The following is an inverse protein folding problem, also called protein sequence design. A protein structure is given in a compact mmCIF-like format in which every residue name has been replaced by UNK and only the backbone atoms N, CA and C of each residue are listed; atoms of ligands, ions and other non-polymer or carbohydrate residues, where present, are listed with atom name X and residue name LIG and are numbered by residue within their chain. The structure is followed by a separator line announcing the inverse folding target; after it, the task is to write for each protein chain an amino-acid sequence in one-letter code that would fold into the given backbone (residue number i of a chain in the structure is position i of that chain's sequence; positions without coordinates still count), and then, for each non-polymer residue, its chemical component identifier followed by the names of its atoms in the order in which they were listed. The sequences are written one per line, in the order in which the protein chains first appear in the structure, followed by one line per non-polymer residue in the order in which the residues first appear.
data_IF_293679286065
#
_entry.id   IF_293679286065
#
_cell.length_a   1.000
_cell.length_b   1.000
_cell.length_c   1.000
_cell.angle_alpha   90.00
_cell.angle_beta   90.00
_cell.angle_gamma   90.00
#
_symmetry.space_group_name_H-M   'P 1'
#
loop_
_entity.id
_entity.type
_entity.pdbx_description
1 polymer ?
#
# COMPACT_ATOMS: atom_id res chain seq x y z
N UNK A 1 -8.52 -13.88 -19.71
CA UNK A 1 -8.79 -12.89 -18.80
C UNK A 1 -7.10 -12.79 -18.34
N UNK A 2 -6.46 -11.96 -18.73
CA UNK A 2 -5.35 -11.36 -17.91
C UNK A 2 -4.85 -11.05 -17.10
N UNK A 3 -4.98 -11.31 -15.70
CA UNK A 3 -5.43 -10.49 -14.83
C UNK A 3 -3.83 -9.81 -14.35
N UNK A 4 -3.77 -8.62 -14.77
CA UNK A 4 -2.59 -7.81 -14.55
C UNK A 4 -2.06 -7.07 -12.99
N UNK A 5 -3.16 -7.49 -12.49
CA UNK A 5 -3.35 -7.07 -11.12
C UNK A 5 -1.57 -6.63 -10.39
N UNK A 6 -0.68 -7.70 -10.41
CA UNK A 6 0.84 -7.52 -9.67
C UNK A 6 1.28 -6.37 -10.19
N UNK A 7 1.09 -5.76 -11.31
CA UNK A 7 2.11 -4.63 -11.49
C UNK A 7 1.61 -3.24 -10.72
N UNK A 8 0.55 -3.05 -10.28
CA UNK A 8 -0.30 -1.55 -10.27
C UNK A 8 0.47 -1.65 -8.06
N UNK A 9 0.14 -2.67 -7.57
CA UNK A 9 0.83 -2.80 -5.72
C UNK A 9 2.34 -2.41 -5.74
N UNK A 10 3.27 -2.97 -6.93
CA UNK A 10 4.32 -2.47 -7.25
C UNK A 10 5.00 -1.13 -7.34
N UNK A 11 4.30 0.32 -8.12
CA UNK A 11 4.50 0.98 -8.01
C UNK A 11 4.22 1.73 -6.61
N UNK A 12 3.67 1.48 -6.15
CA UNK A 12 3.23 2.23 -4.76
C UNK A 12 4.51 2.18 -3.70
N UNK A 13 5.40 0.58 -3.51
CA UNK A 13 6.01 0.36 -2.81
C UNK A 13 7.31 1.40 -3.17
N UNK A 14 7.64 1.68 -4.12
CA UNK A 14 8.81 2.69 -4.35
C UNK A 14 8.85 4.25 -3.78
N UNK A 15 7.78 4.90 -3.41
CA UNK A 15 7.33 6.13 -3.30
C UNK A 15 7.90 6.46 -2.13
N UNK A 16 8.26 5.35 -0.68
CA UNK A 16 7.72 5.49 0.75
C UNK A 16 8.99 5.92 1.11
N UNK A 17 10.43 6.00 0.23
CA UNK A 17 11.93 5.90 1.17
C UNK A 17 12.19 7.16 1.47
N UNK A 18 11.36 8.59 1.47
CA UNK A 18 12.49 9.97 1.24
C UNK A 18 11.63 10.72 2.18
N UNK A 19 11.59 10.71 3.24
CA UNK A 19 11.47 11.71 4.51
C UNK A 19 12.70 11.66 5.21
N UNK A 20 13.84 12.95 4.89
CA UNK A 20 15.02 13.07 5.20
C UNK A 20 14.73 14.00 6.46
N UNK A 21 15.67 13.77 7.69
CA UNK A 21 15.07 14.65 8.53
C UNK A 21 15.92 15.90 8.81
N UNK A 22 14.90 16.45 10.03
CA UNK A 22 15.23 17.97 10.21
C UNK A 22 14.95 18.59 11.53
N UNK A 23 15.36 18.11 12.79
CA UNK A 23 15.29 19.07 13.62
C UNK A 23 14.43 20.01 14.45
N UNK A 24 12.82 20.38 14.04
CA UNK A 24 12.14 21.18 15.10
C UNK A 24 11.29 20.31 14.98
N UNK A 25 9.79 20.73 16.05
CA UNK A 25 8.59 20.73 16.51
C UNK A 25 8.05 19.87 14.94
N UNK A 26 8.14 21.05 13.24
CA UNK A 26 7.65 20.54 12.30
C UNK A 26 8.36 19.71 11.26
N UNK A 27 9.00 18.80 11.80
CA UNK A 27 9.98 17.83 11.37
C UNK A 27 10.04 16.58 11.77
N UNK A 28 10.54 15.48 11.30
CA UNK A 28 10.82 14.35 11.74
C UNK A 28 12.04 14.50 12.04
N UNK A 29 12.35 13.78 13.75
CA UNK A 29 13.29 13.70 14.15
C UNK A 29 14.05 12.39 13.05
N UNK A 30 15.83 12.53 13.46
CA UNK A 30 16.20 11.09 12.86
C UNK A 30 15.84 9.95 13.09
N UNK A 31 15.67 9.36 13.85
CA UNK A 31 14.81 8.44 14.55
C UNK A 31 13.79 8.22 13.85
N UNK A 32 12.96 8.97 13.76
CA UNK A 32 12.09 8.69 13.34
C UNK A 32 11.76 8.54 11.75
N UNK A 33 12.85 8.96 11.23
CA UNK A 33 12.91 9.25 9.74
C UNK A 33 13.62 7.58 9.84
N UNK A 34 14.86 7.17 10.28
CA UNK A 34 15.01 5.61 10.28
C UNK A 34 14.16 4.71 10.16
N UNK A 35 13.21 5.23 11.55
CA UNK A 35 12.30 3.63 11.85
C UNK A 35 11.15 3.80 10.53
N UNK A 36 11.22 4.96 9.45
CA UNK A 36 10.02 5.02 8.56
C UNK A 36 10.72 4.62 7.16
N UNK A 37 11.83 4.66 7.17
CA UNK A 37 12.73 4.12 5.93
C UNK A 37 12.65 2.63 6.44
N UNK A 38 13.31 1.62 7.64
CA UNK A 38 12.86 0.65 8.08
C UNK A 38 11.85 0.09 7.75
N UNK A 39 10.59 0.54 8.02
CA UNK A 39 9.21 0.46 7.29
C UNK A 39 8.74 -0.07 5.89
N UNK A 40 9.30 1.14 5.31
CA UNK A 40 9.23 0.92 4.28
C UNK A 40 9.78 0.44 3.29
N UNK A 41 11.00 -0.35 3.95
CA UNK A 41 12.06 -1.11 3.12
C UNK A 41 10.94 -2.39 3.45
N UNK A 42 10.72 -2.90 4.87
CA UNK A 42 9.90 -4.05 5.04
C UNK A 42 8.56 -3.99 4.20
N UNK A 43 7.68 -3.12 3.91
CA UNK A 43 6.50 -2.80 3.07
C UNK A 43 6.67 -3.30 1.81
N UNK A 44 8.01 -3.04 1.16
CA UNK A 44 8.48 -3.19 -0.28
C UNK A 44 9.22 -4.83 -0.13
N UNK A 45 9.68 -5.01 0.40
CA UNK A 45 9.97 -6.33 0.86
C UNK A 45 8.94 -7.28 0.62
N UNK A 46 7.77 -7.15 1.86
CA UNK A 46 6.29 -7.65 1.37
C UNK A 46 5.97 -7.79 0.23
N UNK A 47 6.04 -6.49 -0.70
CA UNK A 47 4.85 -6.57 -1.84
C UNK A 47 5.81 -7.61 -2.63
N UNK A 48 7.06 -7.52 -2.61
CA UNK A 48 8.04 -8.31 -3.44
C UNK A 48 7.47 -9.91 -3.48
N UNK A 49 7.73 -10.10 -2.43
CA UNK A 49 7.00 -11.24 -1.45
C UNK A 49 5.51 -11.87 -2.12
N UNK A 50 4.79 -10.66 -1.78
CA UNK A 50 3.12 -11.00 -2.91
C UNK A 50 3.26 -10.73 -4.14
N UNK A 51 3.83 -10.19 -4.74
CA UNK A 51 3.77 -10.40 -6.28
C UNK A 51 4.81 -11.61 -6.77
N UNK A 52 5.48 -12.48 -5.91
CA UNK A 52 6.18 -13.71 -6.36
C UNK A 52 5.00 -14.52 -5.80
N UNK A 53 4.09 -14.95 -5.03
CA UNK A 53 2.75 -15.80 -4.55
C UNK A 53 1.80 -15.02 -5.79
N UNK A 54 2.06 -14.11 -6.14
CA UNK A 54 0.96 -13.66 -7.38
C UNK A 54 1.15 -14.78 -8.27
N UNK A 55 2.29 -14.50 -8.87
CA UNK A 55 3.14 -15.04 -10.13
C UNK A 55 2.61 -16.95 -9.84
N UNK A 56 2.70 -17.46 -8.87
CA UNK A 56 2.28 -18.89 -8.01
C UNK A 56 1.15 -19.06 -8.33
N UNK A 57 0.20 -18.14 -7.47
CA UNK A 57 -1.50 -18.23 -8.04
C UNK A 57 -1.82 -18.53 -9.64
N UNK A 58 -0.96 -17.31 -10.04
CA UNK A 58 -1.55 -17.70 -11.65
C UNK A 58 -0.75 -19.09 -12.29
N UNK A 59 0.19 -19.55 -11.85
CA UNK A 59 0.77 -20.54 -12.10
C UNK A 59 -0.40 -22.30 -12.27
N UNK A 60 -0.55 -21.62 -10.65
CA UNK A 60 -2.07 -22.75 -10.40
C UNK A 60 -3.38 -22.49 -11.28
N UNK A 61 -3.42 -21.54 -11.73
CA UNK A 61 -4.62 -21.26 -12.91
C UNK A 61 -4.24 -22.48 -14.15
N UNK A 62 -3.35 -22.87 -14.59
CA UNK A 62 -3.40 -23.59 -15.55
C UNK A 62 -3.29 -24.96 -15.12
N UNK A 63 -3.56 -25.48 -13.92
CA UNK A 63 -4.14 -26.76 -13.28
C UNK A 63 -6.10 -26.81 -13.42
N UNK A 64 -6.60 -25.93 -14.18
CA UNK A 64 -8.06 -25.70 -14.21
C UNK A 64 -8.87 -25.49 -12.69
N UNK A 65 -8.37 -25.41 -11.55
CA UNK A 65 -8.72 -25.36 -10.61
C UNK A 65 -9.10 -23.77 -10.26
N UNK A 66 -10.39 -23.06 -10.82
CA UNK A 66 -10.43 -21.35 -10.57
C UNK A 66 -11.15 -21.69 -8.70
N UNK A 67 -11.27 -22.11 -8.19
CA UNK A 67 -11.75 -21.80 -6.63
C UNK A 67 -10.43 -21.82 -6.07
N UNK A 68 -9.18 -22.72 -6.43
CA UNK A 68 -7.71 -22.71 -5.49
C UNK A 68 -7.07 -21.31 -6.18
N UNK A 69 -7.49 -21.09 -7.24
CA UNK A 69 -6.90 -19.76 -7.53
C UNK A 69 -7.76 -17.83 -7.10
N UNK A 70 -8.88 -18.43 -6.53
CA UNK A 70 -9.76 -17.04 -6.22
C UNK A 70 -9.33 -17.06 -4.93
N UNK A 71 -9.54 -18.49 -4.24
CA UNK A 71 -8.63 -18.26 -2.63
C UNK A 71 -7.21 -18.03 -2.56
N UNK A 72 -6.29 -18.19 -3.76
CA UNK A 72 -4.93 -17.62 -3.84
C UNK A 72 -4.69 -16.36 -3.56
N UNK A 73 -5.78 -15.64 -4.42
CA UNK A 73 -5.43 -14.22 -4.92
C UNK A 73 -6.33 -13.64 -3.76
N UNK A 74 -7.24 -13.83 -2.81
CA UNK A 74 -8.56 -13.21 -2.36
C UNK A 74 -7.47 -13.01 -0.69
N UNK A 75 -6.38 -14.63 -0.73
CA UNK A 75 -5.26 -13.56 0.62
C UNK A 75 -4.30 -13.06 0.13
N UNK A 76 -3.94 -12.90 -1.24
CA UNK A 76 -2.84 -11.64 -1.23
C UNK A 76 -3.72 -10.61 -1.22
N UNK A 77 -4.66 -10.47 -1.49
CA UNK A 77 -5.50 -8.65 -1.64
C UNK A 77 -5.27 -8.55 0.01
N UNK A 78 -5.94 -9.60 0.84
CA UNK A 78 -5.83 -9.36 2.26
C UNK A 78 -4.55 -9.02 2.42
N UNK A 79 -3.57 -10.12 2.62
CA UNK A 79 -1.96 -9.26 3.18
C UNK A 79 -1.39 -7.92 2.57
N UNK A 80 -2.07 -7.37 1.08
CA UNK A 80 -1.90 -6.04 0.80
C UNK A 80 -2.78 -5.13 1.53
N UNK A 81 -3.75 -5.60 1.91
CA UNK A 81 -4.34 -4.81 2.87
C UNK A 81 -4.03 -4.54 4.40
N UNK A 82 -3.50 -5.74 4.69
CA UNK A 82 -3.06 -5.38 6.00
C UNK A 82 -1.75 -4.82 6.30
N UNK A 83 -0.66 -4.89 4.93
CA UNK A 83 0.45 -4.36 4.73
C UNK A 83 0.15 -2.70 4.74
N UNK A 84 -0.87 -2.50 3.85
CA UNK A 84 -0.90 -0.50 3.65
C UNK A 84 -2.11 -0.02 4.98
N UNK A 85 -2.58 -1.05 5.52
CA UNK A 85 -3.01 -0.20 6.57
C UNK A 85 -2.32 -0.85 7.94
N UNK A 86 -1.00 -1.16 8.07
CA UNK A 86 -0.05 -1.07 9.41
C UNK A 86 0.79 0.20 8.69
N UNK A 87 1.15 0.47 7.46
CA UNK A 87 1.90 1.82 7.13
C UNK A 87 1.33 2.65 7.38
N UNK A 88 -0.59 2.85 6.92
CA UNK A 88 -1.17 4.16 7.73
C UNK A 88 -0.91 4.41 8.30
N UNK A 89 -1.56 3.20 9.93
CA UNK A 89 -1.62 3.86 10.99
C UNK A 89 -0.14 3.84 11.38
N UNK A 90 1.01 3.72 11.04
CA UNK A 90 2.31 4.19 11.57
C UNK A 90 2.46 5.55 10.88
N UNK A 91 2.12 6.16 10.12
CA UNK A 91 2.16 7.32 9.35
C UNK A 91 1.12 8.24 9.81
N UNK A 92 0.15 7.20 10.14
CA UNK A 92 -1.11 8.31 11.22
C UNK A 92 -0.31 8.54 12.87
N UNK A 93 0.16 7.83 13.16
CA UNK A 93 0.88 8.04 14.62
C UNK A 93 1.85 9.29 14.15
N UNK A 94 2.96 9.44 13.35
CA UNK A 94 3.86 10.13 13.03
C UNK A 94 3.46 11.54 12.76
N UNK A 95 1.96 11.35 12.36
CA UNK A 95 1.45 12.70 12.06
C UNK A 95 0.76 13.54 13.06
N UNK A 96 0.62 12.82 14.12
CA UNK A 96 0.43 13.32 15.87
C UNK A 96 1.48 14.16 16.32
N UNK A 97 3.19 13.48 15.86
CA UNK A 97 4.22 13.99 16.59
C UNK A 97 4.63 15.23 16.21
N UNK A 98 4.42 15.53 15.43
CA UNK A 98 4.81 16.70 14.25
C UNK A 98 3.46 17.96 13.97
N UNK A 99 4.28 18.77 13.88
CA UNK A 99 3.09 20.19 13.83
C UNK A 99 3.10 20.83 12.19
N UNK A 100 2.12 21.66 12.00
CA UNK A 100 2.59 22.34 10.80
C UNK A 100 1.84 21.85 9.40
N UNK A 101 2.22 21.74 8.34
CA UNK A 101 2.46 21.26 7.21
C UNK A 101 2.61 20.01 7.22
N UNK A 102 3.95 19.64 7.88
CA UNK A 102 4.08 18.38 7.59
C UNK A 102 3.43 17.55 8.39
N UNK A 103 2.38 17.64 9.58
CA UNK A 103 1.37 17.08 9.89
C UNK A 103 0.13 16.76 9.05
N UNK A 104 -0.34 18.00 8.36
CA UNK A 104 -1.36 17.70 7.22
C UNK A 104 -0.98 16.92 6.13
N UNK A 105 0.14 16.51 5.62
CA UNK A 105 0.43 15.92 4.06
C UNK A 105 0.98 14.78 4.79
N UNK A 106 1.36 14.59 6.12
CA UNK A 106 1.34 12.95 6.80
C UNK A 106 -0.05 12.52 7.34
N UNK A 107 -1.20 13.43 7.62
CA UNK A 107 -2.28 12.92 7.27
C UNK A 107 -3.13 12.40 6.69
N UNK A 108 -2.50 13.26 5.12
CA UNK A 108 -3.14 13.07 3.72
C UNK A 108 -2.45 11.49 3.51
N UNK A 109 -1.61 11.50 3.45
CA UNK A 109 -0.94 9.93 3.21
C UNK A 109 -1.12 9.05 3.98
N UNK A 110 -1.68 8.84 4.99
CA UNK A 110 -1.95 7.78 6.10
C UNK A 110 -3.42 8.07 5.71
N UNK A 111 -4.44 8.20 5.47
CA UNK A 111 -5.49 8.42 4.16
C UNK A 111 -5.69 7.88 2.95
N UNK A 112 -4.99 8.49 2.57
CA UNK A 112 -4.68 7.76 0.94
C UNK A 112 -4.08 5.97 0.94
N UNK A 113 -3.06 5.77 2.00
CA UNK A 113 -3.01 4.46 2.19
C UNK A 113 -4.15 3.71 2.97
N UNK A 114 -5.10 4.40 3.97
CA UNK A 114 -6.21 3.93 4.47
C UNK A 114 -6.83 3.08 3.36
N UNK A 115 -7.14 4.26 2.34
CA UNK A 115 -8.10 3.95 1.47
C UNK A 115 -7.89 2.54 0.16
N UNK A 116 -6.18 2.71 -0.10
CA UNK A 116 -6.12 1.39 -0.56
C UNK A 116 -6.01 0.10 0.12
N UNK A 117 -5.82 0.02 1.92
CA UNK A 117 -5.83 -0.98 2.17
C UNK A 117 -7.42 -0.93 1.91
N UNK A 118 -8.69 -0.60 2.53
CA UNK A 118 -10.02 -0.78 2.52
C UNK A 118 -10.31 -1.38 1.15
N UNK A 119 -9.86 -1.07 0.04
CA UNK A 119 -9.89 -0.95 -1.48
C UNK A 119 -9.26 -2.88 -1.63
N UNK A 120 -8.09 -3.07 -1.39
CA UNK A 120 -7.98 -4.40 -1.24
C UNK A 120 -8.47 -5.57 -0.44
N UNK A 121 -8.95 -4.72 0.57
CA UNK A 121 -9.93 -5.77 1.70
C UNK A 121 -11.17 -5.92 1.33
N UNK A 122 -11.76 -5.00 0.15
CA UNK A 122 -12.72 -4.99 -0.13
C UNK A 122 -13.11 -6.26 -1.39
N UNK A 123 -11.80 -5.69 -2.05
CA UNK A 123 -11.41 -6.88 -3.88
C UNK A 123 -11.36 -8.17 -2.93
N UNK A 124 -10.62 -8.35 -2.04
CA UNK A 124 -10.25 -9.96 -1.31
C UNK A 124 -12.09 -10.22 -1.26
N UNK A 125 -13.04 -9.78 -0.50
CA UNK A 125 -13.80 -10.20 -0.73
C UNK A 125 -14.86 -10.46 -1.81
N UNK A 126 -14.35 -9.42 -2.70
CA UNK A 126 -15.70 -9.65 -4.19
C UNK A 126 -14.75 -10.86 -5.59
N UNK A 127 -13.81 -11.04 -4.70
CA UNK A 127 -12.75 -12.27 -5.37
C UNK A 127 -13.08 -13.55 -4.77
N UNK A 128 -13.73 -13.61 -3.73
CA UNK A 128 -14.33 -15.18 -2.87
C UNK A 128 -15.59 -14.91 -3.70
N UNK A 129 -16.64 -13.86 -3.74
CA UNK A 129 -17.71 -14.26 -4.14
C UNK A 129 -18.37 -14.54 -5.51
N UNK A 130 -16.52 -14.31 -6.34
CA UNK A 130 -16.79 -14.37 -7.57
C UNK A 130 -17.21 -13.54 -8.54
N UNK A 131 -17.45 -12.12 -7.81
CA UNK A 131 -17.88 -10.70 -8.28
C UNK A 131 -16.87 -10.16 -9.35
N UNK A 132 -16.37 -10.88 -10.08
CA UNK A 132 -14.78 -9.63 -10.98
C UNK A 132 -15.26 -8.62 -11.31
N UNK A 133 -16.61 -8.58 -11.70
CA UNK A 133 -16.95 -7.26 -12.60
C UNK A 133 -16.70 -5.95 -11.52
N UNK A 134 -17.25 -5.69 -10.75
CA UNK A 134 -17.22 -5.14 -9.22
C UNK A 134 -15.48 -4.93 -8.96
N UNK A 135 -14.37 -5.74 -8.51
CA UNK A 135 -13.49 -6.36 -8.78
C UNK A 135 -12.74 -5.43 -9.37
N UNK A 136 -12.95 -5.46 -10.90
CA UNK A 136 -11.84 -4.85 -12.35
C UNK A 136 -12.01 -3.18 -11.71
N UNK A 137 -13.34 -2.47 -11.43
CA UNK A 137 -13.53 -1.13 -11.51
C UNK A 137 -13.24 -0.76 -10.12
N UNK A 138 -13.04 -1.61 -8.85
CA UNK A 138 -12.64 -0.83 -7.45
C UNK A 138 -10.93 -0.93 -8.03
N UNK A 139 -10.13 -2.09 -8.95
CA UNK A 139 -8.75 -2.12 -8.41
C UNK A 139 -8.48 -1.25 -9.71
N UNK A 140 -8.84 -0.86 -10.99
CA UNK A 140 -8.67 0.01 -11.16
C UNK A 140 -8.96 1.56 -11.49
N UNK A 141 -9.29 2.02 -9.96
CA UNK A 141 -9.50 2.85 -9.35
C UNK A 141 -8.17 3.91 -9.05
N UNK A 142 -8.07 5.26 -9.87
CA UNK A 142 -7.14 5.88 -9.35
C UNK A 142 -6.19 5.87 -8.19
N UNK A 143 -6.58 5.64 -7.06
CA UNK A 143 -6.04 5.50 -5.68
C UNK A 143 -4.58 4.93 -5.87
N UNK A 144 -4.19 4.42 -6.29
CA UNK A 144 -2.34 4.03 -6.27
C UNK A 144 -1.88 4.68 -6.97
N UNK A 145 -2.30 5.97 -7.79
CA UNK A 145 -1.67 6.57 -8.43
C UNK A 145 -1.19 8.27 -7.47
N UNK A 146 -2.46 8.14 -6.71
CA UNK A 146 -2.84 9.59 -5.91
C UNK A 146 -0.93 8.80 -4.62
N UNK A 147 -0.83 8.11 -4.22
CA UNK A 147 0.09 7.46 -3.31
C UNK A 147 1.39 8.59 -3.82
N UNK A 148 2.01 8.36 -4.55
CA UNK A 148 3.31 8.55 -5.37
C UNK A 148 3.31 10.68 -4.89
N UNK A 149 2.23 11.17 -5.43
CA UNK A 149 1.90 12.34 -5.37
C UNK A 149 2.01 13.07 -3.93
N UNK A 150 1.15 12.22 -3.19
CA UNK A 150 0.94 12.47 -1.61
C UNK A 150 2.21 12.57 -1.18
N UNK A 151 2.89 10.96 -0.99
CA UNK A 151 4.35 11.13 -0.48
C UNK A 151 5.49 12.28 -0.35
N UNK A 152 5.75 12.91 -2.30
CA UNK A 152 6.27 14.03 -2.35
C UNK A 152 5.78 14.85 -2.05
N UNK A 153 4.60 15.06 -2.04
CA UNK A 153 4.26 16.47 -0.71
C UNK A 153 4.87 16.22 0.26
N UNK A 154 4.34 14.97 1.07
CA UNK A 154 5.09 15.09 2.46
C UNK A 154 6.37 15.24 2.29
N UNK A 155 7.02 14.58 1.81
CA UNK A 155 8.71 14.73 2.13
C UNK A 155 9.14 16.20 1.74
N UNK A 156 8.57 16.92 0.75
CA UNK A 156 8.74 18.54 0.79
C UNK A 156 8.40 19.74 1.91
N UNK A 157 7.37 18.79 2.64
CA UNK A 157 6.30 19.19 3.96
C UNK A 157 7.26 19.39 5.55
N UNK A 158 8.22 18.20 5.24
CA UNK A 158 9.01 17.33 6.14
C UNK A 158 10.15 17.99 6.46
N UNK A 159 10.97 18.34 5.26
CA UNK A 159 12.69 17.98 4.96
C UNK A 159 12.19 19.88 5.50
#
# INVERSE_FOLDING_TARGET
MRLTVPALALAAAASVALLGACGSKEKLSSEQADQFNARASQFSAAMTKLNTRATACSKKAASGDVDAVANCFARIFDDISENFGEISNYVAGLSRDVEGECSKRLTRVSRTLGQVSDQFGTAARDFRAGDLENLQQKLGDRRLDEIGPALRAAERACT
#
